data_IF_141295264863
#
_entry.id   IF_141295264863
#
_cell.length_a   1.000
_cell.length_b   1.000
_cell.length_c   1.000
_cell.angle_alpha   90.00
_cell.angle_beta   90.00
_cell.angle_gamma   90.00
#
_symmetry.space_group_name_H-M   'P 1'
#
loop_
_entity.id
_entity.type
_entity.pdbx_description
1 polymer ?
#
# COMPACT_ATOMS: atom_id res chain seq x y z
N UNK A 1 11.87 33.07 5.83
CA UNK A 1 13.19 32.34 6.80
C UNK A 1 11.81 31.38 7.40
N UNK A 2 11.53 30.25 7.37
CA UNK A 2 11.19 29.25 8.19
C UNK A 2 11.33 28.15 6.89
N UNK A 3 12.83 27.44 7.95
CA UNK A 3 12.94 25.77 7.92
C UNK A 3 12.05 25.25 8.13
N UNK A 4 10.77 24.61 7.54
CA UNK A 4 10.29 23.45 8.10
C UNK A 4 10.97 22.20 8.05
N UNK A 5 11.82 22.12 9.17
CA UNK A 5 12.89 20.60 9.40
C UNK A 5 12.00 19.48 9.50
N UNK A 6 12.27 18.96 8.26
CA UNK A 6 11.38 17.75 7.90
C UNK A 6 12.03 16.55 7.95
N UNK A 7 12.34 16.21 9.40
CA UNK A 7 12.77 15.00 10.28
C UNK A 7 11.62 14.73 9.37
N UNK A 8 12.05 13.06 9.00
CA UNK A 8 11.00 11.92 9.27
C UNK A 8 10.94 11.44 10.10
N UNK A 9 9.46 11.43 11.15
CA UNK A 9 8.53 11.33 11.95
C UNK A 9 8.92 10.14 12.43
N UNK A 10 9.49 9.28 13.59
CA UNK A 10 10.17 8.33 13.53
C UNK A 10 8.49 7.12 13.57
N UNK A 11 8.71 6.46 12.67
CA UNK A 11 7.66 4.77 12.88
C UNK A 11 7.32 4.57 14.11
N UNK A 12 5.45 4.16 14.35
CA UNK A 12 4.84 4.61 15.43
C UNK A 12 4.73 2.60 15.26
N UNK A 13 4.99 2.37 16.28
CA UNK A 13 4.14 0.94 16.61
C UNK A 13 3.60 0.91 18.26
N UNK A 14 2.45 0.13 17.66
CA UNK A 14 1.24 -0.57 18.99
C UNK A 14 1.48 -1.57 18.98
N UNK A 15 2.29 -1.68 20.56
CA UNK A 15 2.60 -3.48 21.30
C UNK A 15 1.09 -3.54 22.24
N UNK A 16 0.77 -4.39 21.78
CA UNK A 16 -0.63 -4.57 22.61
C UNK A 16 -0.29 -6.48 23.24
N UNK A 17 -0.33 -6.45 24.65
CA UNK A 17 0.35 -7.38 25.43
C UNK A 17 -0.04 -7.64 26.63
N UNK A 18 -0.73 -8.39 27.26
CA UNK A 18 -1.41 -8.26 28.41
C UNK A 18 -0.45 -8.50 29.65
N UNK A 19 0.58 -9.15 29.68
CA UNK A 19 1.82 -9.38 30.81
C UNK A 19 2.61 -7.61 30.39
N UNK A 20 2.31 -6.92 31.61
CA UNK A 20 2.79 -6.22 32.20
C UNK A 20 4.16 -5.64 32.00
N UNK A 21 5.04 -6.81 32.11
CA UNK A 21 6.62 -7.08 32.17
C UNK A 21 6.92 -7.01 30.80
N UNK A 22 6.37 -8.28 29.69
CA UNK A 22 7.09 -7.87 28.84
C UNK A 22 6.33 -6.82 27.69
N UNK A 23 5.56 -6.42 27.95
CA UNK A 23 5.17 -5.39 27.38
C UNK A 23 6.02 -4.14 27.32
N UNK A 24 6.32 -4.25 28.41
CA UNK A 24 7.55 -2.97 28.86
C UNK A 24 8.86 -3.31 28.50
N UNK A 25 9.19 -4.71 28.11
CA UNK A 25 10.21 -5.28 27.84
C UNK A 25 10.60 -4.95 26.03
N UNK A 26 9.55 -5.06 25.19
CA UNK A 26 9.42 -4.79 24.18
C UNK A 26 9.15 -3.37 23.70
N UNK A 27 8.53 -2.78 24.54
CA UNK A 27 8.39 -1.08 24.48
C UNK A 27 9.49 -0.60 24.46
N UNK A 28 10.87 -1.20 25.60
CA UNK A 28 11.91 -0.43 25.46
C UNK A 28 12.99 -0.49 24.38
N UNK A 29 12.88 -1.90 24.41
CA UNK A 29 13.64 -2.52 22.93
C UNK A 29 13.04 -1.78 22.04
N UNK A 30 11.75 -1.38 21.52
CA UNK A 30 11.42 -0.78 19.86
C UNK A 30 12.01 0.85 20.21
N UNK A 31 11.82 1.45 21.44
CA UNK A 31 12.66 2.74 21.78
C UNK A 31 13.84 2.87 21.51
N UNK A 32 14.68 2.09 21.87
CA UNK A 32 16.30 2.33 22.16
C UNK A 32 16.59 1.80 20.26
N UNK A 33 15.51 1.47 19.33
CA UNK A 33 15.85 1.05 18.36
C UNK A 33 15.40 2.55 17.42
N UNK A 34 14.48 3.53 17.95
CA UNK A 34 14.19 4.30 17.32
C UNK A 34 12.71 4.56 16.82
N UNK A 35 12.15 3.91 17.46
CA UNK A 35 10.51 4.07 16.94
C UNK A 35 9.37 4.83 18.49
N UNK A 36 8.64 5.26 17.85
CA UNK A 36 7.42 5.47 18.60
C UNK A 36 6.68 4.33 19.21
N UNK A 37 6.30 4.08 20.42
CA UNK A 37 5.47 3.36 21.23
C UNK A 37 4.15 3.14 21.48
N UNK A 38 3.29 3.01 20.80
CA UNK A 38 1.72 2.98 21.70
C UNK A 38 1.68 1.92 22.78
N UNK A 39 1.38 1.77 23.76
CA UNK A 39 1.12 0.47 24.30
C UNK A 39 -0.35 0.28 25.13
N UNK A 40 -0.86 -0.92 24.82
CA UNK A 40 -2.11 -1.13 25.36
C UNK A 40 -2.00 -2.32 25.60
N UNK A 41 -2.81 -2.98 26.91
CA UNK A 41 -2.43 -3.85 28.19
C UNK A 41 -3.58 -5.10 27.76
N UNK A 42 -4.10 -4.62 26.45
CA UNK A 42 -5.49 -5.51 26.12
C UNK A 42 -6.32 -4.68 24.73
N UNK A 43 -6.78 -5.80 24.24
CA UNK A 43 -7.65 -5.60 22.65
C UNK A 43 -8.54 -4.63 22.91
N UNK A 44 -9.51 -3.80 24.14
CA UNK A 44 -10.32 -2.84 24.08
C UNK A 44 -9.40 -2.08 24.19
N UNK A 45 -8.18 -1.81 24.97
CA UNK A 45 -7.47 -0.42 25.00
C UNK A 45 -7.05 0.20 23.77
N UNK A 46 -5.83 -1.50 22.89
CA UNK A 46 -5.70 -1.15 22.03
C UNK A 46 -6.75 -0.38 20.74
N UNK A 47 -7.96 -0.66 20.65
CA UNK A 47 -8.95 -0.36 19.59
C UNK A 47 -9.10 1.06 20.14
N UNK A 48 -9.16 1.49 21.11
CA UNK A 48 -9.32 2.95 21.63
C UNK A 48 -8.65 3.23 21.59
N UNK A 49 -7.55 3.02 21.45
CA UNK A 49 -6.03 3.74 20.62
C UNK A 49 -5.94 4.37 19.75
N UNK A 50 -6.20 3.17 18.80
CA UNK A 50 -6.98 3.69 17.33
C UNK A 50 -8.05 4.17 16.87
N UNK A 51 -8.83 4.92 17.36
CA UNK A 51 -9.64 5.99 17.42
C UNK A 51 -8.82 7.13 17.04
N UNK A 52 -7.86 7.45 17.74
CA UNK A 52 -6.87 8.66 17.74
C UNK A 52 -6.01 8.72 16.85
N UNK A 53 -5.38 7.45 16.59
CA UNK A 53 -3.78 6.79 15.75
C UNK A 53 -3.90 5.90 14.84
N UNK A 54 -3.37 6.28 13.85
CA UNK A 54 -3.02 5.01 12.94
C UNK A 54 -1.45 4.49 13.28
N UNK A 55 -0.95 3.58 13.58
CA UNK A 55 0.05 3.01 14.07
C UNK A 55 0.66 2.36 12.39
N UNK A 56 2.12 2.62 11.89
CA UNK A 56 2.97 2.05 10.99
C UNK A 56 3.18 0.40 11.38
N UNK A 57 2.74 -0.47 12.14
CA UNK A 57 2.86 -1.16 12.59
C UNK A 57 2.26 -1.90 13.67
N UNK A 58 1.20 -2.78 13.93
CA UNK A 58 1.06 -3.27 15.04
C UNK A 58 1.74 -4.71 15.03
N UNK A 59 2.10 -4.87 16.54
CA UNK A 59 2.28 -6.29 17.65
C UNK A 59 1.48 -6.82 18.71
N UNK A 60 1.08 -7.69 18.41
CA UNK A 60 -0.45 -8.15 19.12
C UNK A 60 -0.06 -9.05 20.10
N UNK A 61 -0.29 -9.69 21.11
CA UNK A 61 -0.58 -10.95 21.42
C UNK A 61 -1.64 -11.87 21.30
N UNK A 62 -1.78 -12.73 20.79
CA UNK A 62 -2.72 -13.82 20.85
C UNK A 62 -3.76 -14.26 21.75
N UNK A 63 -3.41 -14.01 22.68
CA UNK A 63 -3.63 -15.34 23.93
C UNK A 63 -4.32 -13.38 25.34
N UNK A 64 -5.19 -12.93 25.15
CA UNK A 64 -5.22 -11.98 26.03
C UNK A 64 -6.52 -12.45 26.22
N UNK A 65 -6.85 -11.82 27.87
CA UNK A 65 -8.26 -11.56 28.50
C UNK A 65 -9.30 -11.16 27.68
N UNK A 66 -10.64 -11.25 27.54
CA UNK A 66 -11.93 -10.67 26.91
C UNK A 66 -11.56 -10.13 24.90
N UNK A 67 -11.14 -9.47 24.42
CA UNK A 67 -10.99 -9.51 23.44
C UNK A 67 -9.20 -9.98 23.03
N UNK A 68 -9.49 -10.96 22.30
CA UNK A 68 -8.06 -11.47 21.96
C UNK A 68 -7.81 -11.11 20.34
N UNK A 69 -5.96 -11.43 20.27
CA UNK A 69 -5.16 -10.39 18.87
C UNK A 69 -6.13 -11.19 17.60
N UNK A 70 -6.75 -11.88 17.86
CA UNK A 70 -7.45 -12.57 16.46
C UNK A 70 -9.25 -11.36 16.27
N UNK A 71 -9.94 -10.78 17.17
CA UNK A 71 -10.38 -9.93 17.37
C UNK A 71 -10.07 -8.68 16.83
N UNK A 72 -8.88 -8.49 17.87
CA UNK A 72 -8.35 -6.99 17.10
C UNK A 72 -8.18 -6.65 15.95
N UNK A 73 -7.01 -8.20 15.04
CA UNK A 73 -6.97 -8.29 13.77
C UNK A 73 -8.31 -8.13 13.27
N UNK A 74 -9.24 -8.46 13.11
CA UNK A 74 -10.01 -8.58 12.12
C UNK A 74 -11.29 -7.38 12.44
N UNK A 75 -11.19 -6.62 13.31
CA UNK A 75 -11.50 -5.25 13.59
C UNK A 75 -10.95 -4.28 12.62
N UNK A 76 -9.43 -4.29 12.63
CA UNK A 76 -8.39 -3.41 12.75
C UNK A 76 -8.61 -3.72 10.78
N UNK A 77 -8.50 -4.90 10.12
CA UNK A 77 -8.76 -5.16 8.64
C UNK A 77 -10.27 -4.50 8.40
N UNK A 78 -11.61 -4.34 9.08
CA UNK A 78 -12.48 -3.92 8.50
C UNK A 78 -12.80 -2.69 9.09
N UNK A 79 -11.90 -1.74 9.75
CA UNK A 79 -11.89 -0.49 10.02
C UNK A 79 -11.89 0.67 9.61
N UNK A 80 -11.14 -0.10 8.04
CA UNK A 80 -11.15 1.39 7.00
C UNK A 80 -9.31 1.15 6.00
N UNK A 81 -9.56 1.66 4.96
CA UNK A 81 -8.61 1.67 4.24
C UNK A 81 -7.14 1.91 4.85
N UNK A 82 -7.05 2.56 5.96
CA UNK A 82 -6.04 3.38 6.59
C UNK A 82 -4.87 2.36 7.11
N UNK A 83 -5.90 1.18 7.73
CA UNK A 83 -6.12 0.65 8.94
C UNK A 83 -5.35 -0.75 8.13
N UNK A 84 -6.26 -1.32 7.24
CA UNK A 84 -6.32 -2.68 6.46
C UNK A 84 -4.98 -2.81 5.34
N UNK A 85 -3.90 -1.84 5.56
CA UNK A 85 -2.89 -2.13 4.95
C UNK A 85 -1.87 -1.96 6.19
N UNK A 86 -1.74 -1.60 7.37
CA UNK A 86 -1.34 -1.33 8.26
C UNK A 86 -0.38 -3.01 8.75
N UNK A 87 0.49 -3.37 8.79
CA UNK A 87 1.25 -4.88 8.83
C UNK A 87 1.26 -4.78 10.44
N UNK A 88 -0.13 -6.21 10.66
CA UNK A 88 -0.18 -7.16 11.39
C UNK A 88 0.84 -7.93 12.04
N UNK A 89 1.52 -7.99 12.88
CA UNK A 89 2.38 -9.16 13.64
C UNK A 89 1.94 -10.04 14.88
N UNK A 90 1.55 -11.07 15.17
CA UNK A 90 1.35 -11.99 16.00
C UNK A 90 2.23 -12.09 17.07
N UNK A 91 2.37 -11.96 18.12
CA UNK A 91 3.21 -12.49 19.34
C UNK A 91 2.12 -13.83 20.09
N UNK A 92 3.25 -14.95 19.73
CA UNK A 92 2.69 -16.31 19.69
C UNK A 92 2.90 -17.47 21.16
N UNK A 93 2.60 -17.63 21.97
CA UNK A 93 3.16 -18.79 22.99
C UNK A 93 2.71 -20.37 21.95
N UNK A 94 4.63 -20.51 21.87
CA UNK A 94 4.69 -21.82 20.70
C UNK A 94 3.80 -22.48 20.20
N UNK A 95 3.19 -22.83 18.81
CA UNK A 95 3.01 -23.25 17.76
C UNK A 95 1.87 -24.52 17.82
N UNK A 96 0.29 -23.57 18.15
CA UNK A 96 -0.83 -24.21 17.53
C UNK A 96 -0.32 -24.01 15.80
N UNK A 97 -0.71 -24.74 14.93
CA UNK A 97 -0.42 -25.01 13.54
C UNK A 97 -1.70 -24.23 12.89
N UNK A 98 -2.61 -24.39 14.10
CA UNK A 98 -4.38 -23.69 14.09
C UNK A 98 -4.23 -22.08 13.77
N UNK A 99 -3.96 -22.12 15.11
CA UNK A 99 -3.65 -20.48 15.31
C UNK A 99 -2.75 -19.92 14.10
N UNK A 100 -1.90 -19.94 13.62
CA UNK A 100 -0.60 -19.56 12.73
C UNK A 100 -2.02 -19.73 11.05
N UNK A 101 -2.71 -21.20 11.00
CA UNK A 101 -3.16 -21.21 9.59
C UNK A 101 -4.62 -19.81 9.67
N UNK A 102 -5.33 -19.84 10.61
CA UNK A 102 -6.32 -18.73 11.09
C UNK A 102 -6.26 -17.19 10.88
N UNK A 103 -4.65 -17.07 11.68
CA UNK A 103 -4.43 -15.64 11.81
C UNK A 103 -4.18 -15.10 10.09
N UNK A 104 -3.18 -16.20 9.79
CA UNK A 104 -3.41 -15.85 8.15
C UNK A 104 -4.22 -16.04 7.13
N UNK A 105 -5.09 -16.46 7.51
CA UNK A 105 -6.60 -16.37 6.83
C UNK A 105 -7.01 -15.19 6.67
N UNK A 106 -7.04 -14.46 8.15
CA UNK A 106 -7.22 -13.53 9.06
C UNK A 106 -6.06 -12.06 8.50
N UNK A 107 -5.72 -12.17 7.57
CA UNK A 107 -4.44 -11.29 7.06
C UNK A 107 -3.47 -11.02 8.28
N UNK A 108 -3.06 -11.36 9.17
CA UNK A 108 -1.79 -11.14 9.66
C UNK A 108 -0.51 -11.68 8.81
N UNK A 109 0.37 -10.71 8.82
CA UNK A 109 1.94 -10.62 8.27
C UNK A 109 2.81 -11.63 8.54
N UNK A 110 2.51 -11.65 9.95
CA UNK A 110 3.79 -12.26 10.64
C UNK A 110 3.67 -12.77 11.98
N UNK A 111 4.54 -13.35 12.39
CA UNK A 111 4.56 -14.04 13.46
C UNK A 111 5.62 -14.41 14.40
N UNK A 112 5.73 -14.04 15.59
CA UNK A 112 7.11 -14.02 16.58
C UNK A 112 6.74 -14.98 17.75
N UNK A 113 7.70 -16.09 18.22
CA UNK A 113 7.07 -17.03 18.95
C UNK A 113 8.00 -16.52 20.41
N UNK A 114 6.59 -16.85 21.29
CA UNK A 114 7.48 -16.12 22.64
C UNK A 114 8.16 -17.85 23.24
N UNK A 115 9.29 -17.76 24.20
CA UNK A 115 9.30 -16.14 24.57
C UNK A 115 10.74 -15.37 23.37
N UNK A 116 10.02 -14.38 23.48
CA UNK A 116 10.74 -13.34 22.22
C UNK A 116 12.11 -13.01 22.44
N UNK A 117 12.73 -13.29 20.76
CA UNK A 117 13.97 -13.11 20.81
C UNK A 117 13.95 -11.34 20.31
N UNK A 118 14.48 -10.71 20.98
CA UNK A 118 14.69 -9.44 20.28
C UNK A 118 14.95 -8.85 19.13
N UNK A 119 16.43 -9.39 18.80
CA UNK A 119 17.13 -9.46 17.73
C UNK A 119 16.11 -9.43 16.61
N UNK A 120 15.51 -10.68 16.60
CA UNK A 120 13.93 -11.31 15.70
C UNK A 120 13.07 -10.56 15.44
N UNK A 121 12.64 -9.51 16.56
CA UNK A 121 11.97 -8.49 16.81
C UNK A 121 11.84 -7.13 16.34
N UNK A 122 12.98 -6.76 16.49
CA UNK A 122 13.59 -5.82 15.57
C UNK A 122 13.47 -5.58 13.92
N UNK A 123 14.38 -6.96 13.69
CA UNK A 123 14.05 -7.49 12.38
C UNK A 123 13.26 -7.54 11.85
N UNK A 124 12.34 -8.47 12.43
CA UNK A 124 10.77 -8.34 11.51
C UNK A 124 10.12 -6.94 11.51
N UNK A 125 10.44 -6.16 12.75
CA UNK A 125 9.80 -4.30 12.53
C UNK A 125 10.46 -4.07 11.15
N UNK A 126 11.53 -3.87 11.42
CA UNK A 126 12.01 -3.16 9.95
C UNK A 126 12.08 -3.60 8.68
N UNK A 127 11.78 -4.97 8.76
CA UNK A 127 11.35 -5.91 7.60
C UNK A 127 10.18 -5.36 7.05
N UNK A 128 9.31 -5.35 8.19
CA UNK A 128 7.47 -5.21 7.37
C UNK A 128 7.59 -3.44 7.59
N UNK A 129 8.20 -2.83 7.76
CA UNK A 129 7.74 -1.24 7.94
C UNK A 129 8.57 -1.24 6.42
N UNK A 130 9.72 -1.52 5.80
CA UNK A 130 10.80 -1.32 4.42
C UNK A 130 10.07 -1.75 3.56
N UNK A 131 8.99 -3.30 4.01
CA UNK A 131 8.31 -3.24 3.00
C UNK A 131 7.17 -2.64 2.09
N UNK A 132 6.25 -1.80 3.21
CA UNK A 132 5.00 -0.99 3.08
C UNK A 132 5.92 -0.07 2.56
N UNK A 133 7.03 0.82 2.64
CA UNK A 133 7.41 1.93 2.78
C UNK A 133 7.97 1.56 1.10
N UNK A 134 8.28 0.56 0.57
CA UNK A 134 8.48 0.21 -0.95
C UNK A 134 6.96 0.30 -1.76
N UNK A 135 6.09 -0.34 -1.29
CA UNK A 135 4.63 -0.70 -1.50
C UNK A 135 4.28 0.95 -2.56
N UNK A 136 3.97 1.98 -0.86
CA UNK A 136 3.88 3.24 -1.20
C UNK A 136 4.87 4.38 -2.04
N UNK A 137 6.37 3.85 -1.44
CA UNK A 137 6.93 4.58 -3.17
C UNK A 137 6.63 4.02 -4.33
N UNK A 138 6.31 3.21 -4.80
CA UNK A 138 5.86 2.41 -6.31
C UNK A 138 3.83 2.86 -6.47
N UNK A 139 3.41 3.20 -5.50
CA UNK A 139 2.65 3.99 -5.90
C UNK A 139 2.10 5.60 -5.63
N UNK A 140 3.36 6.52 -4.55
CA UNK A 140 3.36 7.18 -5.07
C UNK A 140 4.45 7.91 -6.11
N UNK A 141 5.19 7.02 -6.99
CA UNK A 141 5.68 7.10 -7.98
C UNK A 141 4.07 7.98 -8.84
N UNK A 142 4.43 9.11 -9.14
CA UNK A 142 3.45 9.62 -10.30
C UNK A 142 3.60 8.36 -11.45
N UNK A 143 1.95 7.83 -11.20
CA UNK A 143 1.99 7.15 -12.42
C UNK A 143 2.45 8.49 -13.36
N UNK A 144 3.12 7.97 -14.83
CA UNK A 144 3.69 9.09 -15.48
C UNK A 144 2.21 9.90 -16.19
N UNK A 145 1.77 10.69 -15.56
CA UNK A 145 0.65 11.70 -16.54
C UNK A 145 0.72 11.23 -17.52
N UNK A 146 0.02 10.49 -18.47
CA UNK A 146 0.21 10.58 -19.74
C UNK A 146 -0.70 11.30 -20.11
N UNK A 147 0.42 12.29 -20.22
CA UNK A 147 -0.02 14.07 -21.12
C UNK A 147 -0.30 14.02 -21.95
N UNK A 148 -0.45 14.99 -22.98
CA UNK A 148 -0.71 15.22 -24.57
C UNK A 148 0.79 15.74 -25.04
N UNK A 149 1.45 16.41 -23.95
CA UNK A 149 2.49 16.54 -24.20
C UNK A 149 3.40 15.75 -24.32
N UNK A 150 3.59 14.98 -23.45
CA UNK A 150 4.55 14.07 -23.68
C UNK A 150 4.66 13.20 -24.82
N UNK A 151 3.21 12.51 -24.91
CA UNK A 151 3.10 11.71 -25.88
C UNK A 151 3.34 12.38 -27.60
N UNK A 152 3.21 13.70 -27.31
CA UNK A 152 3.21 14.18 -28.60
C UNK A 152 4.55 14.20 -28.83
N UNK A 153 5.53 14.75 -28.02
CA UNK A 153 7.35 14.69 -28.14
C UNK A 153 7.91 13.37 -28.28
N UNK A 154 7.25 12.55 -27.52
CA UNK A 154 8.24 11.02 -27.32
C UNK A 154 7.38 10.22 -28.91
N UNK A 155 6.37 10.42 -29.44
CA UNK A 155 5.71 9.72 -30.64
C UNK A 155 5.28 10.49 -31.81
N UNK A 156 5.73 11.94 -31.78
CA UNK A 156 5.33 12.62 -32.49
C UNK A 156 3.69 12.56 -32.76
N UNK A 157 3.11 12.87 -32.04
CA UNK A 157 1.33 12.88 -32.21
C UNK A 157 0.82 14.02 -31.75
N UNK A 158 0.09 14.37 -32.45
CA UNK A 158 -0.81 15.57 -32.59
C UNK A 158 -1.69 15.34 -31.47
N UNK A 159 -1.89 16.96 -30.59
CA UNK A 159 -2.73 17.07 -29.56
C UNK A 159 -4.10 15.74 -29.35
N UNK A 160 -4.63 15.91 -30.58
CA UNK A 160 -6.14 15.76 -31.24
C UNK A 160 -5.44 13.69 -31.19
N UNK A 161 -4.37 13.38 -31.44
CA UNK A 161 -4.01 12.10 -31.54
C UNK A 161 -3.63 11.41 -29.93
N UNK A 162 -2.56 12.07 -28.88
CA UNK A 162 -2.54 12.06 -28.03
C UNK A 162 -3.86 11.91 -26.99
N UNK A 163 -5.15 12.54 -27.14
CA UNK A 163 -5.95 12.94 -26.64
C UNK A 163 -6.82 11.19 -26.39
N UNK A 164 -6.92 10.95 -28.03
CA UNK A 164 -7.50 9.61 -28.32
C UNK A 164 -6.99 8.58 -27.66
N UNK A 165 -5.57 8.64 -27.67
CA UNK A 165 -4.72 7.59 -27.65
C UNK A 165 -4.72 7.43 -26.03
N UNK A 166 -4.69 8.34 -24.76
CA UNK A 166 -4.68 8.54 -23.58
C UNK A 166 -5.88 7.41 -23.65
N UNK A 167 -7.25 8.24 -23.90
CA UNK A 167 -8.46 7.86 -24.01
C UNK A 167 -8.46 6.09 -24.09
N UNK A 168 -8.20 5.45 -25.20
CA UNK A 168 -7.81 4.43 -25.14
C UNK A 168 -7.18 3.53 -24.01
N UNK A 169 -6.25 4.32 -23.39
CA UNK A 169 -5.54 3.44 -22.13
C UNK A 169 -6.42 3.39 -21.43
N UNK A 170 -7.43 4.15 -20.71
CA UNK A 170 -8.04 4.19 -19.91
C UNK A 170 -9.26 3.01 -20.34
N UNK A 171 -9.47 2.37 -21.46
CA UNK A 171 -9.93 1.35 -21.63
C UNK A 171 -11.57 1.79 -22.28
N UNK A 172 -11.67 3.32 -22.77
CA UNK A 172 -12.73 3.59 -23.56
C UNK A 172 -13.15 3.19 -24.96
N UNK A 173 -13.92 2.69 -24.95
CA UNK A 173 -14.27 2.24 -26.78
C UNK A 173 -14.69 3.50 -27.61
N UNK A 174 -14.06 3.42 -29.19
CA UNK A 174 -14.19 4.33 -29.84
C UNK A 174 -15.20 5.18 -29.84
N UNK A 175 -16.61 4.65 -29.72
CA UNK A 175 -18.22 5.49 -29.47
C UNK A 175 -18.36 6.37 -28.49
N UNK A 176 -17.54 6.04 -27.28
CA UNK A 176 -17.17 6.79 -25.85
C UNK A 176 -16.14 7.75 -26.25
N UNK A 177 -15.15 7.38 -26.97
CA UNK A 177 -14.63 8.94 -27.04
C UNK A 177 -15.33 9.86 -28.22
N UNK A 178 -15.48 9.14 -29.08
CA UNK A 178 -16.80 10.12 -29.83
C UNK A 178 -17.15 11.29 -29.39
N UNK A 179 -18.45 10.30 -28.36
CA UNK A 179 -19.25 11.12 -27.77
C UNK A 179 -18.56 11.89 -26.53
N UNK A 180 -17.75 11.87 -25.83
CA UNK A 180 -16.82 12.64 -24.87
C UNK A 180 -16.24 13.79 -25.38
N UNK A 181 -15.53 13.41 -27.00
CA UNK A 181 -14.69 14.44 -27.74
C UNK A 181 -16.04 15.61 -28.19
N UNK A 182 -16.97 15.16 -28.86
CA UNK A 182 -17.65 15.54 -29.05
C UNK A 182 -17.61 15.49 -30.75
N UNK A 183 -16.86 14.80 -31.34
CA UNK A 183 -16.85 14.29 -33.02
C UNK A 183 -17.19 13.34 -33.20
N UNK A 184 -17.39 12.76 -34.54
CA UNK A 184 -18.24 11.46 -35.01
C UNK A 184 -16.85 10.45 -34.65
N UNK A 185 -17.90 9.13 -34.94
CA UNK A 185 -16.45 7.95 -34.74
C UNK A 185 -15.95 7.61 -35.94
N UNK A 186 -15.67 8.26 -36.88
CA UNK A 186 -15.15 8.08 -37.94
C UNK A 186 -13.82 8.96 -38.10
N UNK A 187 -14.11 10.12 -37.64
CA UNK A 187 -12.61 11.38 -36.84
C UNK A 187 -11.91 10.21 -35.92
N UNK A 188 -12.49 9.94 -35.14
CA UNK A 188 -11.65 8.86 -33.72
C UNK A 188 -11.57 8.04 -34.38
N UNK A 189 -11.85 7.04 -35.63
CA UNK A 189 -11.14 6.43 -36.27
C UNK A 189 -9.91 7.03 -37.33
N UNK A 190 -9.91 8.13 -37.78
CA UNK A 190 -9.15 8.69 -38.47
C UNK A 190 -7.93 8.69 -38.31
N UNK A 191 -8.00 9.45 -36.43
CA UNK A 191 -6.73 9.69 -35.50
C UNK A 191 -5.90 8.37 -34.96
N UNK A 192 -6.59 7.53 -34.91
CA UNK A 192 -6.27 5.95 -34.63
C UNK A 192 -5.29 5.56 -36.09
N UNK A 193 -6.15 5.59 -37.09
CA UNK A 193 -4.90 4.99 -38.22
C UNK A 193 -3.92 5.84 -38.24
N UNK A 194 -4.04 6.97 -37.93
CA UNK A 194 -2.95 8.24 -37.97
C UNK A 194 -1.67 7.68 -36.73
N UNK A 195 -2.09 7.35 -35.77
CA UNK A 195 -1.65 6.86 -34.36
C UNK A 195 -1.03 6.07 -34.83
N UNK A 196 -1.61 4.87 -34.78
CA UNK A 196 -0.76 3.23 -36.05
C UNK A 196 0.09 3.70 -36.74
N UNK A 197 -0.08 4.52 -37.90
CA UNK A 197 1.29 5.42 -38.62
C UNK A 197 2.34 5.82 -38.03
N UNK A 198 2.56 6.34 -37.11
CA UNK A 198 3.24 6.90 -36.40
C UNK A 198 3.42 6.16 -35.19
N UNK A 199 3.20 5.35 -34.68
CA UNK A 199 3.30 4.42 -33.53
C UNK A 199 4.51 3.10 -34.22
N UNK A 200 4.16 2.84 -35.45
CA UNK A 200 4.28 1.72 -36.02
C UNK A 200 3.51 0.50 -35.89
N UNK A 201 2.34 0.41 -34.89
CA UNK A 201 1.47 -1.01 -34.67
C UNK A 201 0.08 -0.46 -35.46
N UNK A 202 -0.02 -2.09 -35.32
CA UNK A 202 -1.11 -2.40 -36.33
C UNK A 202 -2.67 -2.89 -35.78
N UNK A 203 -2.56 -2.65 -34.24
CA UNK A 203 -3.72 -3.46 -33.39
C UNK A 203 -3.78 -2.04 -32.38
N UNK A 204 -5.10 -2.21 -31.75
CA UNK A 204 -5.48 -1.31 -30.68
C UNK A 204 -4.94 -1.43 -29.26
N UNK A 205 -4.98 -3.14 -29.20
CA UNK A 205 -4.08 -3.37 -27.89
C UNK A 205 -2.71 -3.78 -28.00
N UNK A 206 -2.27 -3.96 -28.70
CA UNK A 206 -0.69 -3.38 -29.12
C UNK A 206 -0.03 -2.08 -28.83
N UNK A 207 -1.36 -1.20 -29.37
CA UNK A 207 -0.81 0.11 -29.14
C UNK A 207 -0.99 0.95 -27.66
N UNK A 208 -2.34 0.33 -26.97
CA UNK A 208 -2.16 0.47 -25.45
C UNK A 208 -0.65 -0.37 -24.76
N UNK A 209 -1.01 -1.71 -25.15
CA UNK A 209 0.16 -2.35 -24.45
C UNK A 209 1.56 -1.40 -24.44
N UNK A 210 1.95 -0.96 -25.71
CA UNK A 210 3.02 -0.04 -26.34
C UNK A 210 2.95 0.58 -25.05
N UNK A 211 1.70 1.83 -24.53
CA UNK A 211 2.18 2.93 -24.33
C UNK A 211 1.73 2.79 -22.35
N UNK A 212 1.70 1.75 -22.26
CA UNK A 212 1.57 1.66 -20.83
C UNK A 212 2.85 0.99 -20.55
N UNK A 213 3.64 0.11 -21.60
CA UNK A 213 4.94 -0.35 -21.09
C UNK A 213 5.99 0.60 -20.96
N UNK A 214 5.94 1.72 -22.07
CA UNK A 214 6.99 3.05 -21.84
C UNK A 214 6.81 3.72 -20.51
N UNK A 215 5.58 3.67 -19.79
CA UNK A 215 5.22 4.45 -18.19
C UNK A 215 6.53 3.27 -17.50
N UNK A 216 6.89 1.94 -18.07
CA UNK A 216 7.28 1.72 -16.76
C UNK A 216 8.92 1.91 -16.61
N UNK A 217 9.72 2.78 -16.09
CA UNK A 217 10.68 2.85 -15.66
C UNK A 217 11.93 2.01 -15.67
N UNK A 218 12.96 1.73 -16.23
CA UNK A 218 13.86 0.57 -15.69
C UNK A 218 14.78 0.76 -14.61
#
# INVERSE_FOLDING_TARGET
MSNSDDHPTAPVVLCIEDEPDLRRDIADELLEAGYTVLQAGDGQQALDLLETSIPNLILCDISMPGLNGFDVLHTVRTKGPDYAETPFVFLSALGDPREIVEGKRLGADDYLVKPIDYDLLLATVDARLRQIARIRSQQDKPVPVMNTETLSAQLGLTNAEARVAIALTEGRTLAEIARSFGISRTTVAYHLRNIFQKTGVSRQTELVCMLLADIRPE
#
